data_IF_378069893466
#
_entry.id   IF_378069893466
#
_cell.length_a   1.000
_cell.length_b   1.000
_cell.length_c   1.000
_cell.angle_alpha   90.00
_cell.angle_beta   90.00
_cell.angle_gamma   90.00
#
_symmetry.space_group_name_H-M   'P 1'
#
loop_
_entity.id
_entity.type
_entity.pdbx_description
1 polymer ?
#
# COMPACT_ATOMS: atom_id res chain seq x y z
N UNK A 1 3.04 45.32 17.94
CA UNK A 1 3.14 44.64 16.02
C UNK A 1 3.17 43.20 16.58
N UNK A 2 2.36 42.60 16.64
CA UNK A 2 3.24 41.07 16.66
C UNK A 2 2.74 40.02 15.48
N UNK A 3 3.48 39.55 14.62
CA UNK A 3 3.30 38.70 13.30
C UNK A 3 2.56 37.35 13.72
N UNK A 4 0.97 37.23 13.66
CA UNK A 4 0.51 35.75 13.24
C UNK A 4 1.41 35.03 12.44
N UNK A 5 2.31 33.92 13.23
CA UNK A 5 2.85 32.67 12.26
C UNK A 5 1.80 32.36 11.52
N UNK A 6 1.89 32.22 10.02
CA UNK A 6 0.82 31.44 9.18
C UNK A 6 1.57 29.62 9.22
N UNK A 7 1.06 29.35 10.60
CA UNK A 7 1.19 28.04 10.59
C UNK A 7 -0.08 27.48 9.82
N UNK A 8 0.12 27.18 8.63
CA UNK A 8 -1.20 26.46 8.08
C UNK A 8 -0.99 25.45 8.48
N UNK A 9 -2.13 24.64 9.34
CA UNK A 9 -2.37 23.28 9.44
C UNK A 9 -2.53 22.76 7.79
N UNK A 10 -1.87 22.07 7.45
CA UNK A 10 -2.06 21.56 5.74
C UNK A 10 -2.48 20.26 5.76
N UNK A 11 -4.01 20.62 6.14
CA UNK A 11 -4.95 19.23 5.94
C UNK A 11 -4.54 18.24 5.16
N UNK A 12 -3.46 16.99 5.26
CA UNK A 12 -3.61 15.85 4.34
C UNK A 12 -4.70 15.25 3.63
N UNK A 13 -5.00 15.88 2.37
CA UNK A 13 -6.20 15.91 1.58
C UNK A 13 -6.99 13.85 1.88
N UNK A 14 -7.38 13.97 2.50
CA UNK A 14 -7.80 12.38 2.90
C UNK A 14 -8.61 11.56 1.84
N UNK A 15 -7.65 10.53 1.85
CA UNK A 15 -8.57 9.49 0.78
C UNK A 15 -7.46 10.09 -0.21
N UNK A 16 -6.64 10.30 -0.73
CA UNK A 16 -5.64 10.64 -2.12
C UNK A 16 -5.51 9.38 -2.17
N UNK A 17 -4.72 8.40 -1.69
CA UNK A 17 -4.01 7.59 -1.94
C UNK A 17 -5.20 6.58 -2.89
N UNK A 18 -6.09 6.18 -1.86
CA UNK A 18 -7.73 5.88 -2.60
C UNK A 18 -8.47 6.16 -3.59
N UNK A 19 -8.48 7.45 -3.21
CA UNK A 19 -8.30 8.01 -4.92
C UNK A 19 -7.76 7.37 -6.44
N UNK A 20 -6.30 8.01 -6.11
CA UNK A 20 -5.24 7.38 -7.32
C UNK A 20 -5.67 5.99 -7.51
N UNK A 21 -5.70 5.37 -6.53
CA UNK A 21 -5.64 3.97 -6.67
C UNK A 21 -6.90 3.46 -7.63
N UNK A 22 -8.03 4.26 -6.97
CA UNK A 22 -9.55 3.28 -8.01
C UNK A 22 -9.59 4.42 -9.11
N UNK A 23 -8.73 5.37 -9.65
CA UNK A 23 -8.66 5.88 -10.94
C UNK A 23 -7.47 5.39 -11.80
N UNK A 24 -7.12 3.98 -11.01
CA UNK A 24 -6.09 3.24 -12.26
C UNK A 24 -7.00 2.35 -12.73
N UNK A 25 -6.65 2.46 -13.92
CA UNK A 25 -7.07 1.30 -14.95
C UNK A 25 -7.30 -0.04 -14.17
N UNK A 26 -6.40 -0.67 -13.48
CA UNK A 26 -6.33 -1.83 -13.08
C UNK A 26 -7.21 -2.67 -12.09
N UNK A 27 -7.89 -1.46 -11.27
CA UNK A 27 -8.69 -1.13 -9.95
C UNK A 27 -9.89 -2.46 -10.56
N UNK A 28 -10.52 -2.00 -12.02
CA UNK A 28 -11.55 -2.94 -12.30
C UNK A 28 -11.32 -4.27 -12.65
N UNK A 29 -9.77 -4.43 -12.77
CA UNK A 29 -9.75 -6.05 -12.83
C UNK A 29 -9.24 -6.85 -11.77
N UNK A 30 -9.01 -6.24 -10.65
CA UNK A 30 -8.81 -6.98 -9.16
C UNK A 30 -10.48 -7.88 -8.58
N UNK A 31 -10.23 -8.78 -8.27
CA UNK A 31 -11.20 -9.35 -7.28
C UNK A 31 -11.06 -8.53 -6.34
N UNK A 32 -12.18 -8.65 -5.06
CA UNK A 32 -12.58 -7.66 -3.82
C UNK A 32 -11.42 -7.84 -2.91
N UNK A 33 -10.85 -8.72 -3.42
CA UNK A 33 -9.36 -9.27 -2.51
C UNK A 33 -8.08 -8.28 -2.82
N UNK A 34 -7.76 -8.44 -3.86
CA UNK A 34 -7.01 -7.57 -4.40
C UNK A 34 -7.38 -6.10 -4.25
N UNK A 35 -8.48 -5.23 -4.52
CA UNK A 35 -9.21 -4.18 -4.43
C UNK A 35 -8.51 -4.06 -3.10
N UNK A 36 -8.83 -4.37 -1.98
CA UNK A 36 -9.01 -4.30 -0.48
C UNK A 36 -7.18 -4.46 0.03
N UNK A 37 -6.46 -5.10 -0.64
CA UNK A 37 -5.28 -5.07 -0.10
C UNK A 37 -4.68 -4.25 -0.57
N UNK A 38 -5.30 -3.59 -2.00
CA UNK A 38 -3.77 -3.06 -2.80
C UNK A 38 -4.05 -1.22 -1.41
N UNK A 39 -5.92 -0.81 -1.35
CA UNK A 39 -5.83 0.11 -0.47
C UNK A 39 -5.47 0.30 0.82
N UNK A 40 -5.11 -1.48 1.58
CA UNK A 40 -4.38 -0.97 2.89
C UNK A 40 -2.99 -1.10 2.75
N UNK A 41 -2.16 -1.46 1.66
CA UNK A 41 -1.20 -1.55 1.74
C UNK A 41 -0.68 -0.05 0.96
N UNK A 42 -1.20 0.66 0.52
CA UNK A 42 -0.62 2.14 0.07
C UNK A 42 -0.64 3.05 1.34
N UNK A 43 -1.82 2.70 2.45
CA UNK A 43 -2.08 3.07 3.82
C UNK A 43 -0.66 2.88 4.36
N UNK A 44 -0.81 1.56 4.54
CA UNK A 44 0.66 0.78 5.15
C UNK A 44 1.81 1.96 4.82
N UNK A 45 1.59 1.91 3.73
CA UNK A 45 3.02 2.54 2.56
C UNK A 45 3.54 3.72 3.29
N UNK A 46 2.62 4.88 3.82
CA UNK A 46 2.75 5.63 4.51
C UNK A 46 3.70 5.97 5.53
N UNK A 47 3.23 4.36 6.34
CA UNK A 47 4.13 4.46 7.81
C UNK A 47 5.02 3.87 7.42
N UNK A 48 4.96 2.68 6.49
CA UNK A 48 6.25 1.64 5.94
C UNK A 48 6.96 1.87 4.93
N UNK A 49 7.42 3.10 4.60
CA UNK A 49 8.22 2.80 3.46
C UNK A 49 8.87 1.79 2.29
N UNK A 50 9.74 0.81 3.71
CA UNK A 50 9.77 -0.15 2.98
C UNK A 50 8.89 -1.05 2.49
N UNK A 51 7.35 -1.32 2.56
CA UNK A 51 7.33 -1.94 1.83
C UNK A 51 6.55 -1.39 0.28
N UNK A 52 7.12 0.45 -0.26
CA UNK A 52 7.46 0.49 -1.52
C UNK A 52 8.66 0.20 -2.35
N UNK A 53 9.91 0.19 -1.10
CA UNK A 53 10.94 -0.42 -1.72
C UNK A 53 12.07 -0.50 -1.00
N UNK A 54 12.68 -1.67 -0.73
CA UNK A 54 13.51 -2.16 0.57
C UNK A 54 14.48 -1.31 0.40
N UNK A 55 14.63 -0.77 2.35
CA UNK A 55 15.84 -0.48 2.48
C UNK A 55 16.92 -1.50 3.12
N UNK A 56 18.10 -1.29 2.49
CA UNK A 56 18.90 -2.46 3.07
C UNK A 56 18.86 -3.39 4.17
N UNK A 57 18.44 -4.53 4.08
CA UNK A 57 18.40 -5.24 5.45
C UNK A 57 17.06 -4.98 5.54
N UNK A 58 16.00 -4.83 4.80
CA UNK A 58 14.52 -4.91 5.58
C UNK A 58 13.30 -4.57 4.38
N UNK A 59 12.84 -6.19 4.15
CA UNK A 59 11.62 -6.52 3.40
C UNK A 59 10.40 -6.60 4.40
N UNK A 60 9.45 -6.27 3.64
CA UNK A 60 8.34 -6.78 4.85
C UNK A 60 7.91 -8.24 3.89
N UNK A 61 7.69 -9.07 4.95
CA UNK A 61 7.32 -10.28 4.59
C UNK A 61 6.02 -11.05 4.55
N UNK A 62 5.70 -11.31 3.51
CA UNK A 62 4.34 -11.98 3.91
C UNK A 62 3.58 -11.84 5.30
N UNK A 63 3.98 -12.82 5.89
CA UNK A 63 3.36 -13.31 7.30
C UNK A 63 3.47 -12.02 8.24
N UNK A 64 4.04 -10.71 7.86
CA UNK A 64 4.56 -9.80 8.75
C UNK A 64 3.07 -8.70 8.04
N UNK A 65 3.08 -8.58 6.51
CA UNK A 65 2.16 -8.48 6.15
C UNK A 65 0.30 -8.50 6.35
N UNK A 66 0.38 -9.99 6.39
CA UNK A 66 -0.86 -10.77 6.60
C UNK A 66 -1.32 -10.29 7.99
N UNK A 67 -0.41 -9.65 9.08
CA UNK A 67 -1.11 -9.57 10.62
C UNK A 67 -0.78 -7.96 10.39
N UNK A 68 -0.61 -7.64 9.82
CA UNK A 68 -0.60 -5.78 9.33
C UNK A 68 -2.41 -5.58 8.77
N UNK A 69 -2.48 -6.49 7.85
CA UNK A 69 -3.74 -6.20 6.79
C UNK A 69 -4.66 -7.04 7.60
N UNK A 70 -4.69 -7.41 9.13
CA UNK A 70 -5.46 -8.63 9.54
C UNK A 70 -6.01 -9.94 8.95
N UNK A 71 -5.23 -9.92 7.74
CA UNK A 71 -5.79 -10.97 7.19
C UNK A 71 -5.07 -12.67 7.07
N UNK A 72 -6.08 -13.95 6.77
CA UNK A 72 -5.19 -15.32 6.85
C UNK A 72 -4.29 -14.94 5.82
N UNK A 73 -2.86 -16.08 5.86
CA UNK A 73 -1.79 -16.31 4.96
C UNK A 73 -2.40 -16.58 3.57
N UNK A 74 -3.69 -17.12 3.57
CA UNK A 74 -4.36 -17.75 2.07
C UNK A 74 -4.80 -16.47 1.82
N UNK A 75 -5.69 -15.76 2.22
CA UNK A 75 -6.66 -14.37 2.03
C UNK A 75 -5.23 -13.73 1.55
N UNK A 76 -4.41 -13.31 1.88
CA UNK A 76 -3.12 -12.54 1.90
C UNK A 76 -2.33 -13.04 0.28
N UNK A 77 -2.25 -14.08 0.15
CA UNK A 77 -1.79 -14.73 -0.60
C UNK A 77 -3.00 -14.68 -2.14
N UNK A 78 -3.91 -14.99 -1.98
CA UNK A 78 -5.05 -15.12 -2.73
C UNK A 78 -4.99 -13.48 -3.40
N UNK A 79 -5.00 -12.52 -2.73
CA UNK A 79 -4.89 -10.99 -2.95
C UNK A 79 -3.48 -10.45 -3.76
N UNK A 80 -2.38 -11.07 -3.05
CA UNK A 80 -1.26 -11.27 -3.65
C UNK A 80 -0.81 -11.43 -5.20
N UNK A 81 -1.11 -12.32 -5.21
CA UNK A 81 -1.21 -13.31 -6.73
C UNK A 81 -2.33 -12.58 -7.47
N UNK A 82 -3.00 -11.53 -7.51
CA UNK A 82 -4.31 -11.03 -8.31
C UNK A 82 -3.85 -9.60 -8.76
N UNK A 83 -3.11 -9.42 -7.49
CA UNK A 83 -1.93 -8.03 -7.36
C UNK A 83 -0.77 -8.00 -8.45
N UNK A 84 0.51 -9.09 -8.30
CA UNK A 84 1.37 -9.61 -9.36
C UNK A 84 1.26 -9.84 -10.42
N UNK A 85 -0.36 -10.42 -10.79
CA UNK A 85 -0.97 -10.12 -12.13
C UNK A 85 -0.89 -9.22 -13.23
N UNK A 86 -1.38 -8.35 -12.29
CA UNK A 86 -1.34 -6.87 -12.59
C UNK A 86 -0.20 -5.79 -12.61
N UNK A 87 0.74 -6.24 -12.26
CA UNK A 87 2.21 -5.67 -11.96
C UNK A 87 2.14 -4.70 -10.74
N UNK A 88 1.13 -4.80 -9.81
CA UNK A 88 1.19 -3.61 -8.42
C UNK A 88 2.06 -4.20 -7.69
N UNK A 89 2.11 -5.36 -7.51
CA UNK A 89 3.08 -5.81 -6.45
C UNK A 89 4.28 -6.63 -7.04
N UNK A 90 5.14 -7.29 -6.44
CA UNK A 90 5.64 -7.92 -6.60
C UNK A 90 6.76 -8.55 -5.38
N UNK A 91 7.14 -10.16 -5.72
CA UNK A 91 7.94 -10.28 -4.24
C UNK A 91 9.67 -10.15 -4.74
N UNK A 92 10.43 -9.63 -3.68
CA UNK A 92 11.62 -9.08 -3.73
C UNK A 92 12.16 -9.55 -2.36
N UNK A 93 13.23 -10.77 -2.71
CA UNK A 93 14.26 -11.43 -0.88
C UNK A 93 13.36 -11.48 -0.12
N UNK A 94 12.41 -12.43 -0.87
CA UNK A 94 11.26 -13.31 0.12
C UNK A 94 10.27 -11.89 0.44
N UNK A 95 10.09 -11.07 0.23
CA UNK A 95 9.07 -10.33 0.97
C UNK A 95 8.46 -9.40 -0.04
N UNK A 96 7.55 -8.66 -0.14
CA UNK A 96 6.53 -8.25 -1.21
C UNK A 96 7.24 -6.53 -1.06
N UNK A 97 6.75 -6.17 -2.36
CA UNK A 97 7.27 -4.61 -2.61
C UNK A 97 5.86 -4.25 -3.38
N UNK A 98 5.25 -2.80 -2.76
CA UNK A 98 4.64 -1.95 -3.86
C UNK A 98 4.89 -1.62 -4.70
N UNK A 99 4.51 -1.68 -6.18
CA UNK A 99 5.28 -0.68 -7.04
C UNK A 99 4.53 0.22 -7.73
N UNK A 100 3.24 0.42 -7.50
CA UNK A 100 2.16 1.35 -7.85
C UNK A 100 1.29 1.94 -6.75
N UNK A 101 0.56 2.98 -7.03
CA UNK A 101 -0.27 3.77 -6.42
C UNK A 101 -1.29 4.91 -7.31
#
# INVERSE_FOLDING_TARGET
MAKAGKGGFQARRLGAHARAVMNDRRWALLSLAGRAAWLQMTDVADELPELRGPSVGRVITPDFLARLLAATPSELEAAVADLERLTIVARVDGGIRLKAF
#
